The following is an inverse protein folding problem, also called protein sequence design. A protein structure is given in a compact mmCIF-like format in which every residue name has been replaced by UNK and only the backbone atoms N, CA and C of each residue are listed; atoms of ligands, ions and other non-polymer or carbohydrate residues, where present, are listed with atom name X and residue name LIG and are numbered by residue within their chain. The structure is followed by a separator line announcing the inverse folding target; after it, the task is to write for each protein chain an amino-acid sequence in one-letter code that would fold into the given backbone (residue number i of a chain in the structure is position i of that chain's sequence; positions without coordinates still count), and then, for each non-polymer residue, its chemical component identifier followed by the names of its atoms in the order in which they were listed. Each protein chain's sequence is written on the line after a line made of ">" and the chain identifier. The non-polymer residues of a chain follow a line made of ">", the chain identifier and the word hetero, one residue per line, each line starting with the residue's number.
data_IF_433743223106
#
_entry.id   IF_433743223106
#
_cell.length_a   1.000
_cell.length_b   1.000
_cell.length_c   1.000
_cell.angle_alpha   90.00
_cell.angle_beta   90.00
_cell.angle_gamma   90.00
#
_symmetry.space_group_name_H-M   'P 1'
#
loop_
_entity.id
_entity.type
_entity.pdbx_description
1 polymer ?
#
# COMPACT_ATOMS: atom_id res chain seq x y z
N UNK A 1 -26.71 -11.00 -24.09
CA UNK A 1 -26.24 -11.08 -22.63
C UNK A 1 -24.19 -11.15 -22.91
N UNK A 2 -23.55 -10.36 -22.61
CA UNK A 2 -22.37 -10.77 -22.87
C UNK A 2 -21.27 -11.26 -21.22
N UNK A 3 -21.28 -12.00 -21.00
CA UNK A 3 -20.32 -12.44 -20.18
C UNK A 3 -19.35 -12.20 -20.05
N UNK A 4 -17.89 -11.60 -18.72
CA UNK A 4 -16.78 -11.16 -19.34
C UNK A 4 -16.21 -12.54 -18.22
N UNK A 5 -14.51 -12.26 -18.80
CA UNK A 5 -13.66 -13.27 -17.89
C UNK A 5 -12.45 -12.79 -18.12
N UNK A 6 -11.11 -13.37 -17.08
CA UNK A 6 -10.32 -12.73 -17.27
C UNK A 6 -9.76 -14.33 -18.30
N UNK A 7 -8.14 -14.04 -19.51
CA UNK A 7 -8.23 -14.82 -19.44
C UNK A 7 -6.13 -14.82 -19.54
N UNK A 8 -5.23 -15.78 -19.95
CA UNK A 8 -3.92 -15.25 -19.14
C UNK A 8 -3.46 -15.96 -18.60
N UNK A 9 -2.17 -16.50 -18.01
CA UNK A 9 -1.26 -16.90 -16.70
C UNK A 9 -0.95 -15.79 -16.06
N UNK A 10 -1.34 -14.20 -16.45
CA UNK A 10 -0.86 -13.22 -15.27
C UNK A 10 -2.63 -12.32 -15.55
N UNK A 11 -3.63 -13.11 -15.73
CA UNK A 11 -4.45 -11.69 -16.57
C UNK A 11 -4.67 -10.84 -17.61
N UNK A 12 -3.70 -11.18 -18.03
CA UNK A 12 -3.33 -10.48 -18.90
C UNK A 12 -4.53 -9.82 -20.37
N UNK A 13 -5.59 -10.26 -20.16
CA UNK A 13 -6.53 -10.12 -21.38
C UNK A 13 -7.66 -10.28 -20.35
N UNK A 14 -8.76 -9.25 -20.89
CA UNK A 14 -9.97 -9.50 -20.49
C UNK A 14 -11.17 -9.22 -21.79
N UNK A 15 -11.65 -10.87 -21.79
CA UNK A 15 -13.05 -10.94 -22.55
C UNK A 15 -13.84 -10.76 -22.43
N UNK A 16 -14.59 -10.72 -23.52
CA UNK A 16 -16.04 -11.00 -23.25
C UNK A 16 -16.94 -12.02 -24.51
N UNK A 17 -18.05 -12.66 -24.32
CA UNK A 17 -18.79 -13.32 -25.02
C UNK A 17 -19.80 -13.02 -25.60
N UNK A 18 -19.79 -12.58 -26.97
CA UNK A 18 -21.51 -12.20 -27.72
C UNK A 18 -21.91 -13.35 -27.53
N UNK A 19 -23.03 -13.58 -26.34
CA UNK A 19 -24.06 -14.34 -26.16
C UNK A 19 -25.18 -14.74 -27.68
N UNK A 20 -24.98 -14.12 -28.74
CA UNK A 20 -25.55 -14.19 -30.18
C UNK A 20 -24.88 -14.92 -31.02
N UNK A 21 -24.24 -14.83 -31.29
CA UNK A 21 -22.37 -14.95 -31.94
C UNK A 21 -21.43 -16.02 -31.54
N UNK A 22 -21.81 -16.23 -30.81
CA UNK A 22 -20.73 -17.18 -29.73
C UNK A 22 -19.26 -16.24 -29.81
N UNK A 23 -18.93 -15.67 -30.82
CA UNK A 23 -17.65 -14.87 -30.68
C UNK A 23 -17.30 -14.18 -29.26
N UNK A 24 -16.15 -14.67 -29.06
CA UNK A 24 -14.96 -14.25 -27.67
C UNK A 24 -14.11 -13.13 -28.23
N UNK A 25 -14.32 -11.55 -27.70
CA UNK A 25 -13.31 -10.47 -27.62
C UNK A 25 -12.71 -10.28 -26.88
N UNK A 26 -11.50 -10.36 -27.03
CA UNK A 26 -10.61 -10.10 -25.68
C UNK A 26 -9.54 -8.58 -26.02
N UNK A 27 -9.50 -7.91 -24.52
CA UNK A 27 -8.45 -6.86 -24.60
C UNK A 27 -7.41 -7.24 -24.11
N UNK A 28 -5.88 -6.56 -24.71
CA UNK A 28 -5.17 -6.88 -23.03
C UNK A 28 -5.29 -5.60 -22.27
N UNK A 29 -5.63 -6.32 -20.91
CA UNK A 29 -5.19 -5.30 -19.93
C UNK A 29 -5.02 -6.19 -18.59
N UNK A 30 -4.84 -6.01 -17.39
CA UNK A 30 -3.86 -6.23 -16.13
C UNK A 30 -4.17 -5.91 -14.82
N UNK A 31 -3.85 -6.81 -13.71
CA UNK A 31 -4.25 -6.51 -12.67
C UNK A 31 -4.06 -5.04 -12.01
N UNK A 32 -4.62 -4.49 -11.05
CA UNK A 32 -3.90 -3.47 -10.67
C UNK A 32 -2.71 -3.21 -9.50
N UNK A 33 -2.42 -2.23 -9.14
CA UNK A 33 -1.44 -2.32 -8.37
C UNK A 33 -1.31 -3.05 -7.27
N UNK A 34 -2.51 -3.38 -6.41
CA UNK A 34 -3.09 -3.76 -5.05
C UNK A 34 -3.63 -4.91 -5.57
N UNK A 35 -3.62 -5.36 -6.96
CA UNK A 35 -4.44 -7.07 -7.49
C UNK A 35 -3.24 -7.76 -7.23
N UNK A 36 -3.60 -9.13 -7.12
CA UNK A 36 -2.72 -10.02 -8.24
C UNK A 36 -3.67 -11.35 -8.63
N UNK A 37 -3.11 -11.72 -9.82
CA UNK A 37 -4.42 -12.68 -10.60
C UNK A 37 -3.98 -14.08 -10.10
N UNK A 38 -5.05 -14.27 -9.80
CA UNK A 38 -4.70 -15.54 -8.31
C UNK A 38 -6.59 -15.90 -8.98
N UNK A 39 -6.94 -17.28 -8.58
CA UNK A 39 -8.73 -17.69 -8.42
C UNK A 39 -8.91 -17.41 -6.83
N UNK A 40 -10.11 -16.79 -5.94
CA UNK A 40 -10.65 -16.79 -4.77
C UNK A 40 -11.20 -17.43 -5.13
N UNK A 41 -12.28 -17.87 -4.39
CA UNK A 41 -13.78 -18.73 -4.38
C UNK A 41 -14.19 -19.53 -5.31
N UNK A 42 -12.97 -19.83 -6.60
CA UNK A 42 -13.85 -20.38 -7.57
C UNK A 42 -13.62 -19.57 -8.51
N UNK A 43 -13.20 -18.16 -8.42
CA UNK A 43 -13.35 -16.95 -9.65
C UNK A 43 -11.74 -17.02 -9.88
N UNK A 44 -11.92 -16.86 -11.04
CA UNK A 44 -9.97 -16.51 -12.35
C UNK A 44 -10.04 -15.22 -11.92
N UNK A 45 -9.71 -14.25 -11.83
CA UNK A 45 -9.08 -12.27 -11.86
C UNK A 45 -8.73 -11.86 -11.07
N UNK A 46 -8.21 -10.82 -11.07
CA UNK A 46 -7.49 -9.46 -10.35
C UNK A 46 -8.35 -9.54 -9.06
N UNK A 47 -7.69 -10.23 -7.87
CA UNK A 47 -8.08 -9.75 -6.84
C UNK A 47 -7.41 -9.04 -6.20
N UNK A 48 -7.72 -8.29 -4.79
CA UNK A 48 -7.34 -7.66 -3.91
C UNK A 48 -5.98 -8.36 -3.12
N UNK A 49 -4.84 -7.54 -3.33
CA UNK A 49 -3.70 -8.36 -2.59
C UNK A 49 -4.39 -8.39 -0.90
N UNK A 50 -4.30 -9.42 -0.40
CA UNK A 50 -4.52 -9.39 1.36
C UNK A 50 -3.67 -8.73 1.98
N UNK A 51 -2.26 -8.65 1.85
CA UNK A 51 -1.52 -7.65 2.52
C UNK A 51 -1.07 -6.60 1.62
N UNK A 52 -0.94 -5.14 1.79
CA UNK A 52 0.30 -4.25 1.55
C UNK A 52 1.47 -4.02 1.97
N UNK A 53 2.72 -3.39 1.43
CA UNK A 53 3.49 -2.75 2.52
C UNK A 53 3.77 -1.19 2.00
N UNK A 54 4.12 -0.72 2.95
CA UNK A 54 4.87 -0.18 2.55
C UNK A 54 6.38 0.22 3.34
N UNK A 55 7.29 0.88 3.09
CA UNK A 55 8.54 1.46 3.85
C UNK A 55 9.05 2.88 3.65
N UNK A 56 9.76 3.24 4.72
CA UNK A 56 10.27 4.31 4.90
C UNK A 56 12.20 4.39 5.72
N UNK A 57 13.07 4.45 4.56
CA UNK A 57 14.27 4.03 5.24
C UNK A 57 15.55 5.10 4.60
N UNK A 58 16.15 5.16 5.53
CA UNK A 58 17.86 6.12 5.36
C UNK A 58 16.98 7.37 5.14
N UNK A 59 17.38 8.13 4.02
CA UNK A 59 17.51 10.04 3.83
C UNK A 59 16.37 9.87 2.78
N UNK A 60 15.14 9.88 3.95
CA UNK A 60 14.19 9.33 3.63
C UNK A 60 14.00 8.61 2.14
N UNK A 61 14.08 7.33 1.83
CA UNK A 61 13.20 6.49 0.40
C UNK A 61 12.44 6.44 1.12
N UNK A 62 11.15 6.51 -0.02
CA UNK A 62 9.92 5.81 0.82
C UNK A 62 9.66 4.98 -0.50
N UNK A 63 8.67 3.58 0.03
CA UNK A 63 8.12 3.22 -1.37
C UNK A 63 6.55 2.94 -0.93
N UNK A 64 5.41 3.25 -1.55
CA UNK A 64 4.23 3.51 -1.62
C UNK A 64 3.82 1.72 -1.57
N UNK A 65 2.00 1.50 -1.01
CA UNK A 65 1.76 0.14 -1.31
C UNK A 65 1.46 0.05 -2.44
N UNK A 66 1.28 0.82 -3.76
CA UNK A 66 1.14 0.77 -5.02
C UNK A 66 2.46 0.50 -5.36
N UNK A 67 3.61 0.68 -4.57
CA UNK A 67 5.45 -0.12 -4.99
C UNK A 67 6.21 1.29 -5.72
N UNK A 68 5.06 2.07 -5.65
CA UNK A 68 6.29 3.72 -6.11
C UNK A 68 7.38 3.81 -5.11
N UNK A 69 8.20 4.08 -5.74
CA UNK A 69 9.55 4.71 -4.81
C UNK A 69 9.45 6.17 -5.03
N UNK A 70 9.90 7.04 -3.91
CA UNK A 70 10.20 8.37 -4.00
C UNK A 70 11.05 8.80 -3.06
N UNK A 71 11.96 9.94 -2.89
CA UNK A 71 12.46 10.71 -1.81
C UNK A 71 12.22 11.42 -1.58
N UNK A 72 11.90 12.00 -0.31
CA UNK A 72 11.25 13.03 0.18
C UNK A 72 12.09 14.07 1.40
N UNK A 73 12.91 15.14 0.98
CA UNK A 73 13.93 15.31 2.31
C UNK A 73 13.01 16.65 2.99
N UNK A 74 12.11 16.41 4.07
CA UNK A 74 11.20 17.28 4.68
C UNK A 74 11.59 16.44 6.21
N UNK A 75 11.30 18.13 7.13
CA UNK A 75 12.15 17.87 8.17
C UNK A 75 10.62 18.27 9.31
N UNK A 76 9.38 17.60 8.95
CA UNK A 76 8.39 17.90 9.74
C UNK A 76 7.87 16.41 10.48
N UNK A 77 7.27 16.50 10.75
CA UNK A 77 6.28 15.01 11.40
C UNK A 77 4.99 14.74 9.78
N UNK A 78 5.52 13.36 9.73
CA UNK A 78 4.81 13.07 7.92
C UNK A 78 3.50 11.71 8.21
N UNK A 79 2.29 11.97 8.07
CA UNK A 79 1.58 10.84 8.09
C UNK A 79 2.00 10.12 6.79
N UNK A 80 2.82 8.54 7.51
CA UNK A 80 3.08 7.46 6.44
C UNK A 80 1.57 6.34 5.92
N UNK A 81 0.27 6.41 6.88
CA UNK A 81 -0.34 5.67 6.51
C UNK A 81 -1.52 6.04 7.71
N UNK A 82 -2.43 6.11 6.99
CA UNK A 82 -4.10 6.29 7.79
C UNK A 82 -5.41 6.24 7.02
N UNK A 83 -6.32 5.96 7.47
CA UNK A 83 -7.45 5.64 6.84
C UNK A 83 -7.63 6.86 6.25
N UNK A 84 -8.74 7.13 5.29
CA UNK A 84 -8.53 8.16 3.96
C UNK A 84 -10.41 8.58 4.90
N UNK A 85 -10.94 7.21 5.23
CA UNK A 85 -12.45 7.47 5.47
C UNK A 85 -12.49 6.39 7.45
N UNK A 86 -13.45 6.78 8.14
CA UNK A 86 -13.79 6.12 9.29
C UNK A 86 -14.79 5.30 8.23
N UNK A 87 -14.46 3.88 7.88
CA UNK A 87 -15.31 3.13 7.08
C UNK A 87 -16.11 1.87 8.01
N UNK A 88 -17.44 1.87 8.66
CA UNK A 88 -17.65 0.80 9.31
C UNK A 88 -17.03 -0.77 9.65
N UNK A 89 -16.20 -1.41 10.90
CA UNK A 89 -15.75 -1.96 10.43
C UNK A 89 -13.98 -2.03 10.50
N UNK A 90 -13.23 -1.43 10.17
CA UNK A 90 -12.06 -0.76 10.01
C UNK A 90 -11.65 -0.29 11.95
N UNK A 91 -10.75 -0.52 12.42
CA UNK A 91 -9.99 0.22 13.61
C UNK A 91 -8.87 1.12 13.23
N UNK A 92 -9.22 2.50 13.77
CA UNK A 92 -8.45 3.15 13.59
C UNK A 92 -6.92 3.21 13.71
N UNK A 93 -6.12 3.60 12.66
CA UNK A 93 -4.92 3.27 12.62
C UNK A 93 -4.20 4.27 12.11
N UNK A 94 -3.18 5.22 13.20
CA UNK A 94 -2.15 6.22 12.31
C UNK A 94 -0.91 5.43 12.21
N UNK A 95 0.09 5.47 11.29
CA UNK A 95 1.27 5.38 10.97
C UNK A 95 2.28 7.02 10.97
N UNK A 96 2.77 7.68 11.68
CA UNK A 96 3.37 9.21 11.03
C UNK A 96 5.19 8.89 11.58
N UNK A 97 5.54 9.37 10.89
CA UNK A 97 7.47 9.82 11.31
C UNK A 97 8.14 11.10 11.25
N UNK A 98 8.51 11.29 12.19
CA UNK A 98 9.15 12.83 12.42
C UNK A 98 10.71 12.35 11.96
N UNK A 99 10.74 13.77 10.84
CA UNK A 99 12.04 13.81 9.75
C UNK A 99 12.74 15.03 10.57
N UNK A 100 14.37 14.75 11.25
CA UNK A 100 15.13 15.82 11.40
C UNK A 100 16.36 15.93 10.33
N UNK A 101 17.17 16.87 10.25
CA UNK A 101 18.07 17.72 9.67
C UNK A 101 19.47 16.28 10.46
N UNK A 102 19.80 16.21 8.72
CA UNK A 102 21.23 15.49 9.73
C UNK A 102 22.34 16.13 9.70
N UNK A 103 23.21 16.54 10.59
CA UNK A 103 24.65 17.20 10.67
C UNK A 103 24.93 17.76 9.80
N UNK A 104 23.81 19.01 9.27
CA UNK A 104 23.79 20.40 8.70
C UNK A 104 24.22 19.73 6.99
N UNK A 105 24.08 18.63 6.49
CA UNK A 105 23.79 18.39 5.11
C UNK A 105 22.30 18.52 4.77
N UNK A 106 21.89 19.37 3.43
CA UNK A 106 20.42 19.01 2.86
C UNK A 106 19.95 17.69 2.66
N UNK A 107 19.89 17.29 3.62
CA UNK A 107 18.93 15.67 3.92
C UNK A 107 18.26 15.81 5.26
N UNK A 108 17.56 14.49 5.36
CA UNK A 108 16.73 14.43 6.41
C UNK A 108 16.38 13.02 6.93
N UNK A 109 16.25 12.49 7.87
CA UNK A 109 16.61 11.60 8.13
C UNK A 109 15.42 10.96 9.69
N UNK A 110 14.81 10.03 9.31
CA UNK A 110 13.45 9.71 10.47
C UNK A 110 14.00 9.44 11.79
N UNK A 111 13.45 10.60 12.82
CA UNK A 111 14.24 10.20 14.09
C UNK A 111 13.15 9.68 15.05
N UNK A 112 11.97 9.76 14.50
CA UNK A 112 10.40 8.93 15.15
C UNK A 112 9.59 8.69 15.20
N UNK A 113 9.24 7.21 15.01
CA UNK A 113 7.81 6.65 14.62
C UNK A 113 7.11 6.86 15.80
N UNK A 114 5.59 7.02 15.23
CA UNK A 114 4.63 7.40 15.85
C UNK A 114 3.38 5.97 15.41
N UNK A 115 3.18 4.88 16.01
CA UNK A 115 2.02 4.34 15.86
C UNK A 115 1.18 4.36 16.61
N UNK A 116 -0.14 4.47 16.22
CA UNK A 116 -1.73 4.62 17.12
C UNK A 116 -2.54 3.71 16.44
N UNK A 117 -2.95 2.56 17.00
CA UNK A 117 -3.86 1.32 16.77
C UNK A 117 -5.19 1.53 17.70
N UNK A 118 -5.93 1.71 17.47
CA UNK A 118 -7.14 1.70 18.70
C UNK A 118 -7.17 2.64 19.62
N UNK A 119 -5.98 3.53 19.86
CA UNK A 119 -6.04 4.35 21.25
C UNK A 119 -4.85 4.19 21.48
N UNK A 120 -3.42 2.76 21.25
CA UNK A 120 -2.61 2.66 21.48
C UNK A 120 -1.86 3.11 20.99
N UNK A 121 -1.10 4.10 21.60
CA UNK A 121 0.00 4.64 20.89
C UNK A 121 1.52 3.94 21.23
N UNK A 122 2.36 3.53 20.57
CA UNK A 122 3.60 3.07 20.54
C UNK A 122 4.55 4.04 19.68
N UNK A 123 5.41 4.52 20.22
CA UNK A 123 6.96 5.63 19.94
C UNK A 123 8.03 5.02 19.90
N UNK A 124 8.70 5.41 18.99
CA UNK A 124 9.98 4.72 18.99
C UNK A 124 10.64 5.95 18.24
N UNK A 125 12.09 6.06 19.12
CA UNK A 125 12.81 7.13 18.68
C UNK A 125 14.19 6.40 18.16
N UNK A 126 14.69 7.29 17.81
CA UNK A 126 16.28 6.89 17.36
C UNK A 126 17.76 6.98 18.47
N UNK A 127 17.00 7.94 19.37
CA UNK A 127 17.85 8.17 20.28
C UNK A 127 17.69 7.42 21.95
N UNK A 128 16.74 6.43 21.64
CA UNK A 128 16.56 5.03 22.68
C UNK A 128 16.17 3.79 21.51
N UNK A 129 17.45 3.58 21.33
CA UNK A 129 17.51 2.19 20.40
C UNK A 129 16.94 1.14 21.74
N UNK A 130 16.31 0.18 20.96
CA UNK A 130 15.88 -1.00 21.68
C UNK A 130 14.71 -0.85 22.41
N UNK A 131 14.30 0.37 22.90
CA UNK A 131 13.17 1.21 23.83
C UNK A 131 11.70 1.24 22.98
N UNK A 132 10.63 0.66 23.69
CA UNK A 132 9.30 1.06 23.05
C UNK A 132 8.70 1.74 24.10
N UNK A 133 8.10 2.87 23.80
CA UNK A 133 7.11 3.51 24.45
C UNK A 133 5.60 3.42 24.42
N UNK A 134 4.76 2.72 25.03
CA UNK A 134 3.59 2.25 25.11
C UNK A 134 2.83 2.96 25.87
N UNK A 135 1.90 3.57 25.31
CA UNK A 135 0.60 4.40 26.24
C UNK A 135 -0.45 4.31 25.83
#
# INVERSE_FOLDING_TARGET
>A
SGEQFWDGEECQSLCSCNGNTGVVHCIPKSCGAQESCRVVDGEFGCHPNQHGSCSASGDPHYQTFDGKAYDFQGTCRYVLATLCNATDGLHQFSVEAKNEPWNGLPVSITAEVFVNVSGYQVHISSERIGVLHVS
#
